data_IF_255856395198
#
_entry.id   IF_255856395198
#
_cell.length_a   1.000
_cell.length_b   1.000
_cell.length_c   1.000
_cell.angle_alpha   90.00
_cell.angle_beta   90.00
_cell.angle_gamma   90.00
#
_symmetry.space_group_name_H-M   'P 1'
#
loop_
_entity.id
_entity.type
_entity.pdbx_description
1 polymer ?
#
# COMPACT_ATOMS: atom_id res chain seq x y z
N UNK A 1 4.22 3.15 13.66
CA UNK A 1 3.03 2.89 12.85
C UNK A 1 3.47 1.83 11.61
N UNK A 2 2.55 1.44 11.57
CA UNK A 2 2.53 0.16 10.04
C UNK A 2 2.50 0.76 8.83
N UNK A 3 1.65 1.90 8.69
CA UNK A 3 1.73 2.41 7.41
C UNK A 3 2.73 3.41 7.08
N UNK A 4 3.30 4.31 8.26
CA UNK A 4 4.98 4.83 8.06
C UNK A 4 5.99 3.60 7.99
N UNK A 5 6.18 2.38 8.60
CA UNK A 5 6.85 1.49 8.01
C UNK A 5 6.69 0.90 6.32
N UNK A 6 5.36 0.53 6.40
CA UNK A 6 5.09 0.17 4.47
C UNK A 6 5.24 1.55 3.64
N UNK A 7 5.23 2.70 3.69
CA UNK A 7 5.85 3.83 3.22
C UNK A 7 7.05 3.79 3.10
N UNK A 8 8.47 3.40 3.81
CA UNK A 8 9.92 3.04 3.79
C UNK A 8 10.30 1.98 3.20
N UNK A 9 9.12 0.88 3.41
CA UNK A 9 10.24 -0.21 3.00
C UNK A 9 8.95 -1.50 1.87
N UNK A 10 8.04 -1.57 1.78
CA UNK A 10 6.93 -1.81 1.08
C UNK A 10 7.13 -1.26 -0.61
N UNK A 11 7.72 -1.53 -1.75
CA UNK A 11 7.39 -0.99 -3.09
C UNK A 11 6.06 -0.84 -3.56
N UNK A 12 4.90 -2.14 -3.57
CA UNK A 12 3.74 -1.50 -3.63
C UNK A 12 3.18 -0.65 -3.22
N UNK A 13 3.02 0.01 -1.56
CA UNK A 13 3.02 0.80 -1.02
C UNK A 13 3.45 2.15 -1.35
N UNK A 14 4.69 1.71 -1.33
CA UNK A 14 5.23 3.17 -2.30
C UNK A 14 4.75 3.92 -3.58
N UNK A 15 4.56 2.53 -4.34
CA UNK A 15 4.10 2.66 -5.76
C UNK A 15 2.90 3.81 -5.61
N UNK A 16 1.96 2.96 -4.62
CA UNK A 16 0.32 3.67 -4.30
C UNK A 16 0.55 4.59 -3.90
N UNK A 17 1.92 5.08 -3.08
CA UNK A 17 1.40 6.49 -2.04
C UNK A 17 1.83 7.56 -3.21
N UNK A 18 2.93 6.97 -4.51
CA UNK A 18 3.38 7.86 -5.40
C UNK A 18 1.57 8.25 -6.35
N UNK A 19 1.18 7.46 -6.41
CA UNK A 19 -0.08 8.22 -7.39
C UNK A 19 -0.86 8.67 -6.37
N UNK A 20 -1.13 8.29 -5.11
CA UNK A 20 -2.15 9.49 -4.04
C UNK A 20 -1.07 10.97 -4.36
N UNK A 21 0.09 10.55 -4.04
CA UNK A 21 0.42 12.00 -4.47
C UNK A 21 0.35 13.10 -5.47
N UNK A 22 0.72 12.06 -6.87
CA UNK A 22 0.38 12.81 -8.03
C UNK A 22 -0.86 13.01 -8.06
N UNK A 23 -2.11 12.84 -7.41
CA UNK A 23 -3.29 12.82 -7.23
C UNK A 23 -3.69 13.99 -6.38
N UNK A 24 -2.51 14.62 -5.53
CA UNK A 24 -2.53 15.73 -4.77
C UNK A 24 -3.02 15.26 -3.20
N UNK A 25 -3.18 14.10 -2.76
CA UNK A 25 -3.63 13.88 -1.71
C UNK A 25 -2.55 13.28 -0.73
N UNK A 26 -2.41 14.14 0.23
CA UNK A 26 -1.15 14.74 1.62
C UNK A 26 -1.42 14.55 2.81
N UNK A 27 -0.38 14.59 3.74
CA UNK A 27 -0.21 14.24 5.06
C UNK A 27 -1.59 13.13 5.67
N UNK A 28 -2.07 13.77 6.45
CA UNK A 28 -2.91 12.64 7.11
C UNK A 28 -3.60 11.63 6.38
N UNK A 29 -4.44 12.31 5.34
CA UNK A 29 -5.20 11.62 4.11
C UNK A 29 -4.77 10.36 3.39
N UNK A 30 -3.19 10.55 3.18
CA UNK A 30 -2.30 9.75 2.95
C UNK A 30 -2.08 8.56 3.98
N UNK A 31 -1.93 8.70 4.60
CA UNK A 31 -1.82 7.54 5.70
C UNK A 31 -2.93 6.72 5.90
N UNK A 32 -4.04 7.41 6.25
CA UNK A 32 -4.75 6.62 6.20
C UNK A 32 -5.76 5.91 5.11
N UNK A 33 -5.03 6.36 3.47
CA UNK A 33 -5.45 5.84 2.56
C UNK A 33 -4.71 4.17 2.38
N UNK A 34 -3.09 4.79 2.87
CA UNK A 34 -2.28 3.95 3.20
C UNK A 34 -2.85 2.48 4.17
N UNK A 35 -3.11 2.70 5.11
CA UNK A 35 -3.78 1.79 6.38
C UNK A 35 -4.89 1.47 5.55
N UNK A 36 -5.68 1.36 4.90
CA UNK A 36 -6.79 0.94 4.15
C UNK A 36 -6.38 0.03 3.21
N UNK A 37 -4.71 0.52 2.45
CA UNK A 37 -4.49 -0.29 1.11
C UNK A 37 -3.82 -1.62 1.99
N UNK A 38 -3.27 -1.39 3.06
CA UNK A 38 -2.60 -2.97 4.01
C UNK A 38 -4.08 -3.39 4.67
N UNK A 39 -4.75 -2.73 4.98
CA UNK A 39 -6.04 -4.25 5.23
C UNK A 39 -6.30 -4.73 4.26
N UNK A 40 -6.28 -4.06 2.75
CA UNK A 40 -7.07 -4.99 1.38
C UNK A 40 -5.86 -6.04 1.61
N UNK A 41 -4.90 -5.15 1.46
CA UNK A 41 -3.59 -6.75 1.29
C UNK A 41 -3.51 -7.87 1.73
N UNK A 42 -3.81 -7.84 3.29
CA UNK A 42 -3.77 -8.37 4.19
C UNK A 42 -5.15 -9.40 4.12
N UNK A 43 -5.88 -8.95 4.19
CA UNK A 43 -7.67 -9.26 3.57
C UNK A 43 -7.28 -10.63 2.34
N UNK A 44 -6.73 -9.97 0.99
CA UNK A 44 -6.69 -10.22 -0.14
C UNK A 44 -5.55 -12.11 -0.05
N UNK A 45 -4.55 -11.58 0.66
CA UNK A 45 -3.87 -13.20 1.40
C UNK A 45 -4.58 -13.57 1.46
N UNK A 46 -5.38 -13.62 2.86
CA UNK A 46 -6.12 -14.71 3.67
C UNK A 46 -7.10 -15.29 2.73
N UNK A 47 -7.85 -14.16 1.93
CA UNK A 47 -8.57 -14.94 1.04
C UNK A 47 -8.05 -15.96 -0.46
N UNK A 48 -7.21 -15.39 -0.60
CA UNK A 48 -6.62 -16.20 -1.97
C UNK A 48 -5.45 -17.30 -1.77
N UNK A 49 -5.07 -17.56 -0.60
CA UNK A 49 -3.68 -18.76 0.31
C UNK A 49 -2.84 -18.30 -0.43
N UNK A 50 -2.60 -17.42 -1.17
CA UNK A 50 -1.43 -17.09 -1.71
C UNK A 50 -0.75 -16.05 -1.27
N UNK A 51 0.81 -16.42 -1.03
CA UNK A 51 1.58 -15.24 -0.31
C UNK A 51 1.69 -13.79 -0.87
N UNK A 52 2.30 -12.62 -0.12
CA UNK A 52 1.96 -11.41 -0.64
C UNK A 52 3.41 -11.71 -1.79
N UNK A 53 3.37 -10.47 -2.76
CA UNK A 53 3.66 -10.68 -3.87
C UNK A 53 4.29 -9.11 -3.58
N UNK A 54 5.82 -8.59 -3.44
CA UNK A 54 5.97 -7.57 -3.13
C UNK A 54 6.35 -6.53 -4.50
N UNK A 55 6.09 -7.23 -5.50
CA UNK A 55 6.12 -6.47 -6.96
C UNK A 55 4.64 -6.57 -7.84
N UNK A 56 3.56 -7.07 -7.26
CA UNK A 56 2.27 -7.07 -8.02
C UNK A 56 1.50 -5.74 -8.73
N UNK A 57 2.16 -4.82 -8.04
CA UNK A 57 1.20 -3.66 -8.58
C UNK A 57 2.31 -2.24 -9.04
N UNK A 58 3.79 -3.14 -9.31
CA UNK A 58 4.80 -2.55 -10.27
C UNK A 58 4.99 -2.93 -11.78
N UNK A 59 4.51 -4.19 -11.77
CA UNK A 59 4.25 -5.18 -12.54
C UNK A 59 2.72 -4.87 -14.11
N UNK A 60 2.04 -3.86 -13.33
CA UNK A 60 0.72 -3.61 -13.83
C UNK A 60 0.70 -2.74 -14.28
#
# INVERSE_FOLDING_TARGET
MPAIAALRFNPVIQYFAQRLKQNGIRGKKMVIAVMRQLIHIVFAVLKSGKPFDREYEIRA
#
